data_IF_705011089592
#
_entry.id   IF_705011089592
#
_cell.length_a   1.000
_cell.length_b   1.000
_cell.length_c   1.000
_cell.angle_alpha   90.00
_cell.angle_beta   90.00
_cell.angle_gamma   90.00
#
_symmetry.space_group_name_H-M   'P 1'
#
loop_
_entity.id
_entity.type
_entity.pdbx_description
1 polymer ?
#
# COMPACT_ATOMS: atom_id res chain seq x y z
N UNK A 1 13.31 -3.94 -3.95
CA UNK A 1 12.10 -3.10 -3.50
C UNK A 1 11.50 -2.33 -2.63
N UNK A 2 11.22 -0.73 -2.45
CA UNK A 2 11.20 -0.15 -1.03
C UNK A 2 10.20 1.14 -1.37
N UNK A 3 9.66 1.12 -0.35
CA UNK A 3 9.03 2.50 -0.30
C UNK A 3 9.22 3.60 0.52
N UNK A 4 9.05 4.92 0.85
CA UNK A 4 9.40 6.00 1.30
C UNK A 4 7.97 6.73 1.60
N UNK A 5 8.16 7.57 2.81
CA UNK A 5 6.96 8.18 3.20
C UNK A 5 7.27 9.35 3.54
N UNK A 6 6.47 10.84 2.93
CA UNK A 6 6.83 11.96 3.58
C UNK A 6 5.41 12.77 4.06
N UNK A 7 5.18 12.88 4.82
CA UNK A 7 3.73 13.34 5.35
C UNK A 7 3.39 13.40 6.97
N UNK A 8 2.52 13.36 7.18
CA UNK A 8 1.50 13.06 8.70
C UNK A 8 1.40 12.12 8.60
N UNK A 9 0.93 11.22 9.61
CA UNK A 9 0.59 9.64 10.13
C UNK A 9 1.03 9.25 8.97
N UNK A 10 2.58 8.96 8.51
CA UNK A 10 2.46 7.91 7.35
C UNK A 10 2.65 6.75 8.58
N UNK A 11 3.13 6.38 9.89
CA UNK A 11 3.45 5.38 10.40
C UNK A 11 2.56 3.84 9.93
N UNK A 12 1.02 4.22 9.78
CA UNK A 12 0.09 3.29 9.14
C UNK A 12 0.65 2.80 7.55
N UNK A 13 1.03 3.84 6.85
CA UNK A 13 1.43 3.40 5.44
C UNK A 13 2.44 2.92 5.58
N UNK A 14 3.86 2.90 6.60
CA UNK A 14 5.65 2.16 6.84
C UNK A 14 5.34 0.49 7.35
N UNK A 15 4.04 0.55 7.89
CA UNK A 15 3.51 -0.36 8.97
C UNK A 15 3.09 -1.44 7.39
N UNK A 16 1.84 -1.34 6.83
CA UNK A 16 1.22 -2.21 5.58
C UNK A 16 2.57 -1.68 4.25
N UNK A 17 3.41 -1.06 3.94
CA UNK A 17 4.22 -0.94 3.16
C UNK A 17 5.65 -2.41 3.70
N UNK A 18 6.20 -2.47 5.27
CA UNK A 18 6.76 -3.24 5.44
C UNK A 18 6.34 -4.64 5.33
N UNK A 19 4.77 -4.85 6.11
CA UNK A 19 4.28 -6.13 5.50
C UNK A 19 4.14 -6.56 4.39
N UNK A 20 3.71 -5.89 3.17
CA UNK A 20 3.96 -6.00 1.91
C UNK A 20 4.98 -6.19 1.42
N UNK A 21 6.22 -6.09 1.42
CA UNK A 21 7.75 -6.01 0.73
C UNK A 21 8.62 -7.28 1.87
N UNK A 22 8.60 -7.38 3.12
CA UNK A 22 8.97 -8.62 4.00
C UNK A 22 8.05 -9.86 3.53
N UNK A 23 6.51 -9.84 3.34
CA UNK A 23 5.64 -10.64 2.89
C UNK A 23 5.99 -11.06 1.65
N UNK A 24 6.64 -10.56 0.86
CA UNK A 24 6.84 -10.67 -0.81
C UNK A 24 5.74 -10.59 -1.66
N UNK A 25 4.65 -9.71 -1.07
CA UNK A 25 2.99 -9.99 -1.63
C UNK A 25 3.44 -9.23 -3.22
N UNK A 26 2.82 -10.33 -4.08
CA UNK A 26 2.76 -10.08 -5.08
C UNK A 26 2.11 -8.95 -5.62
N UNK A 27 1.95 -7.88 -6.71
CA UNK A 27 1.58 -6.75 -7.08
C UNK A 27 -0.03 -6.66 -7.42
N UNK A 28 -0.66 -7.49 -7.73
CA UNK A 28 -1.76 -8.79 -8.08
C UNK A 28 -2.81 -8.75 -7.15
N UNK A 29 -2.04 -9.31 -6.08
CA UNK A 29 -2.57 -9.47 -4.91
C UNK A 29 -3.19 -8.56 -3.81
N UNK A 30 -2.57 -6.69 -3.24
CA UNK A 30 -3.42 -6.00 -2.73
C UNK A 30 -4.45 -5.81 -3.92
N UNK A 31 -4.84 -6.13 -4.66
CA UNK A 31 -6.41 -5.43 -5.14
C UNK A 31 -7.59 -5.63 -4.17
N UNK A 32 -7.43 -6.86 -3.65
CA UNK A 32 -8.56 -7.60 -2.44
C UNK A 32 -8.13 -6.86 -1.34
N UNK A 33 -7.31 -6.13 -0.68
CA UNK A 33 -7.01 -5.45 0.51
C UNK A 33 -7.47 -4.25 0.01
N UNK A 34 -9.00 -3.80 0.60
CA UNK A 34 -9.46 -2.74 0.77
C UNK A 34 -9.26 -1.97 2.19
N UNK A 35 -8.78 -0.64 1.89
CA UNK A 35 -8.21 0.30 2.90
C UNK A 35 -9.46 0.46 3.32
N UNK A 36 -9.68 0.89 4.77
CA UNK A 36 -10.64 1.32 5.58
C UNK A 36 -11.44 2.82 4.84
N UNK A 37 -12.36 2.97 5.06
CA UNK A 37 -12.31 4.32 4.84
C UNK A 37 -13.30 5.10 6.08
N UNK A 38 -12.72 6.17 6.51
CA UNK A 38 -12.17 7.38 5.95
C UNK A 38 -10.29 7.30 6.40
N UNK A 39 -9.52 6.56 5.99
CA UNK A 39 -7.95 6.34 6.41
C UNK A 39 -7.11 6.93 5.73
N UNK A 40 -5.72 6.90 5.36
CA UNK A 40 -4.86 7.55 5.11
C UNK A 40 -3.66 6.31 4.34
N UNK A 41 -4.46 5.39 4.30
CA UNK A 41 -4.58 3.92 3.79
C UNK A 41 -4.83 3.78 2.16
N UNK A 42 -5.78 4.49 2.34
CA UNK A 42 -6.43 4.87 0.59
C UNK A 42 -5.33 5.48 -0.73
N UNK A 43 -4.28 5.74 -0.13
CA UNK A 43 -3.01 6.15 -0.83
C UNK A 43 -2.56 5.13 -1.38
N UNK A 44 -3.27 4.26 -1.34
CA UNK A 44 -2.78 2.79 -1.97
C UNK A 44 -3.22 2.39 -3.36
N UNK A 45 -4.37 2.76 -3.42
CA UNK A 45 -5.18 3.00 -4.59
C UNK A 45 -4.71 2.97 -5.72
N UNK A 46 -4.13 4.33 -5.74
CA UNK A 46 -3.38 4.71 -7.08
C UNK A 46 -2.12 4.07 -7.10
N UNK A 47 -1.43 4.05 -6.68
CA UNK A 47 -0.54 3.04 -7.43
C UNK A 47 -0.68 1.48 -7.73
N UNK A 48 -1.48 0.58 -7.03
CA UNK A 48 -2.50 -0.26 -7.36
C UNK A 48 -2.97 -0.01 -8.64
N UNK A 49 -3.46 0.90 -8.72
CA UNK A 49 -4.16 0.88 -10.65
C UNK A 49 -3.34 1.24 -11.37
N UNK A 50 -1.62 1.50 -11.14
CA UNK A 50 -0.50 2.46 -12.14
C UNK A 50 -0.05 0.50 -12.27
N UNK A 51 0.58 -0.34 -11.39
CA UNK A 51 1.38 -1.58 -11.54
C UNK A 51 0.31 -2.91 -11.23
N UNK A 52 -0.73 -2.84 -10.64
CA UNK A 52 -1.37 -3.82 -10.60
C UNK A 52 -2.86 -3.79 -11.37
N UNK A 53 -3.13 -3.21 -12.63
CA UNK A 53 -4.17 -3.88 -13.36
C UNK A 53 -3.77 -4.75 -14.39
N UNK A 54 -4.63 -6.03 -14.18
CA UNK A 54 -4.02 -7.18 -15.34
C UNK A 54 -4.62 -6.69 -16.96
#
# INVERSE_FOLDING_TARGET
MGATFVGQDVAELLHSATIAIVGEVPIDRPWRAVPSHPTISEVWLRPLETYGRP
#
